data_IF_897537217433
#
_entry.id   IF_897537217433
#
_cell.length_a   1.000
_cell.length_b   1.000
_cell.length_c   1.000
_cell.angle_alpha   90.00
_cell.angle_beta   90.00
_cell.angle_gamma   90.00
#
_symmetry.space_group_name_H-M   'P 1'
#
loop_
_entity.id
_entity.type
_entity.pdbx_description
1 polymer ?
#
# COMPACT_ATOMS: atom_id res chain seq x y z
N UNK A 1 36.75 -39.53 -7.63
CA UNK A 1 36.31 -38.39 -7.24
C UNK A 1 35.21 -37.70 -7.08
N UNK A 2 34.38 -38.10 -5.62
CA UNK A 2 32.85 -37.74 -5.65
C UNK A 2 33.37 -36.32 -5.50
N UNK A 3 32.30 -35.23 -5.46
CA UNK A 3 32.19 -34.05 -5.33
C UNK A 3 30.88 -34.32 -4.28
N UNK A 4 30.18 -34.62 -3.12
CA UNK A 4 29.24 -34.52 -2.76
C UNK A 4 29.14 -33.26 -2.08
N UNK A 5 28.21 -32.49 -2.97
CA UNK A 5 27.56 -30.95 -2.33
C UNK A 5 27.09 -31.12 -1.21
N UNK A 6 27.31 -31.03 -0.36
CA UNK A 6 26.50 -30.84 1.05
C UNK A 6 25.23 -29.55 0.75
N UNK A 7 23.86 -29.71 1.19
CA UNK A 7 23.33 -28.66 0.82
C UNK A 7 23.46 -27.50 2.02
N UNK A 8 24.17 -26.12 1.47
CA UNK A 8 24.06 -25.46 2.57
C UNK A 8 22.77 -24.99 3.44
N UNK A 9 22.34 -25.35 4.33
CA UNK A 9 21.06 -24.94 4.59
C UNK A 9 21.26 -23.08 4.86
N UNK A 10 20.77 -22.64 3.49
CA UNK A 10 20.66 -21.18 3.85
C UNK A 10 19.57 -20.94 4.09
N UNK A 11 19.44 -20.52 5.30
CA UNK A 11 18.12 -19.49 5.89
C UNK A 11 17.84 -18.21 5.25
N UNK A 12 16.69 -18.26 4.68
CA UNK A 12 16.37 -17.34 3.66
C UNK A 12 16.20 -16.25 4.34
N UNK A 13 16.86 -14.97 4.59
CA UNK A 13 17.01 -13.13 5.27
C UNK A 13 15.45 -13.40 5.37
N UNK A 14 14.81 -13.73 4.16
CA UNK A 14 13.14 -13.12 3.72
C UNK A 14 12.47 -13.48 4.34
N UNK A 15 12.35 -14.33 5.79
CA UNK A 15 11.10 -14.80 6.88
C UNK A 15 10.60 -13.32 7.22
N UNK A 16 10.99 -11.72 6.99
CA UNK A 16 10.67 -11.11 7.60
C UNK A 16 10.71 -9.69 6.96
N UNK A 17 10.64 -9.53 5.65
CA UNK A 17 10.27 -8.90 4.52
C UNK A 17 9.42 -9.11 3.45
N UNK A 18 8.60 -8.08 3.27
CA UNK A 18 7.27 -8.03 2.55
C UNK A 18 7.61 -8.48 0.98
N UNK A 19 7.05 -9.22 0.82
CA UNK A 19 6.84 -9.97 -0.47
C UNK A 19 7.19 -8.85 -1.99
N UNK A 20 8.04 -9.22 -2.65
CA UNK A 20 8.48 -8.26 -3.67
C UNK A 20 7.42 -7.89 -4.72
N UNK A 21 6.30 -8.65 -4.82
CA UNK A 21 5.10 -8.16 -5.16
C UNK A 21 4.29 -7.07 -4.63
N UNK A 22 4.26 -6.94 -3.61
CA UNK A 22 3.38 -6.05 -2.90
C UNK A 22 4.43 -4.66 -2.45
N UNK A 23 5.82 -4.51 -2.47
CA UNK A 23 6.45 -3.67 -2.19
C UNK A 23 6.32 -2.66 -3.76
N UNK A 24 5.84 -3.94 -5.09
CA UNK A 24 5.65 -3.21 -6.17
C UNK A 24 4.07 -2.68 -6.40
N UNK A 25 3.39 -3.30 -5.79
CA UNK A 25 1.80 -2.60 -5.63
C UNK A 25 1.73 -1.54 -5.12
N UNK A 26 2.84 -0.98 -3.98
CA UNK A 26 2.25 -0.07 -3.31
C UNK A 26 2.75 0.68 -3.70
N UNK A 27 4.47 0.81 -4.36
CA UNK A 27 4.91 1.81 -5.04
C UNK A 27 3.72 2.64 -6.53
N UNK A 28 2.97 1.27 -6.96
CA UNK A 28 2.56 2.23 -7.73
C UNK A 28 1.13 2.53 -7.32
N UNK A 29 0.49 2.35 -6.04
CA UNK A 29 -0.92 3.16 -4.95
C UNK A 29 -0.06 4.57 -5.12
N UNK A 30 1.30 4.61 -5.20
CA UNK A 30 1.67 6.23 -4.37
C UNK A 30 2.36 6.70 -5.32
N UNK A 31 2.21 6.28 -6.71
CA UNK A 31 3.31 6.50 -7.94
C UNK A 31 2.96 8.58 -8.24
N UNK A 32 1.42 8.55 -8.17
CA UNK A 32 1.08 10.06 -8.17
C UNK A 32 0.73 10.81 -7.31
N UNK A 33 1.35 10.21 -6.57
CA UNK A 33 0.87 11.39 -5.57
C UNK A 33 2.62 12.41 -5.36
N UNK A 34 2.14 13.43 -5.41
CA UNK A 34 2.88 14.90 -6.00
C UNK A 34 4.13 14.63 -4.55
N UNK A 35 3.53 15.14 -3.66
CA UNK A 35 4.67 15.15 -2.68
C UNK A 35 4.90 13.41 -1.58
N UNK A 36 5.21 12.50 -2.39
CA UNK A 36 5.52 11.22 -1.77
C UNK A 36 6.57 11.10 -1.10
N UNK A 37 7.28 11.81 -0.99
CA UNK A 37 8.24 11.86 0.12
C UNK A 37 8.11 11.93 1.55
N UNK A 38 6.92 12.89 1.07
CA UNK A 38 6.33 12.57 2.71
C UNK A 38 5.87 10.91 3.90
N UNK A 39 6.10 10.23 2.80
CA UNK A 39 5.12 8.49 3.09
C UNK A 39 6.67 7.86 3.34
N UNK A 40 7.05 7.69 2.20
CA UNK A 40 8.77 7.33 1.54
C UNK A 40 10.05 7.94 1.89
N UNK A 41 10.14 9.12 2.13
CA UNK A 41 11.62 9.71 2.27
C UNK A 41 11.72 9.77 0.52
N UNK A 42 13.03 11.06 0.92
CA UNK A 42 13.84 11.17 0.11
C UNK A 42 14.54 9.67 -0.98
N UNK A 43 13.60 9.01 -1.49
CA UNK A 43 13.89 7.56 -1.91
C UNK A 43 14.65 7.46 -3.04
N UNK A 44 15.89 6.88 -2.44
CA UNK A 44 16.80 6.32 -3.57
C UNK A 44 16.33 4.87 -3.25
N UNK A 45 16.12 4.34 -4.66
CA UNK A 45 14.77 3.71 -5.30
C UNK A 45 15.13 1.83 -4.45
N UNK A 46 16.41 2.15 -3.28
CA UNK A 46 16.52 0.51 -2.28
C UNK A 46 15.61 0.60 -1.36
N UNK A 47 15.26 1.97 -0.66
CA UNK A 47 14.03 1.89 0.95
C UNK A 47 12.97 0.74 0.76
N UNK A 48 13.19 -0.06 1.39
CA UNK A 48 11.83 -0.97 1.34
C UNK A 48 10.69 -0.63 1.60
N UNK A 49 9.57 -1.02 1.30
CA UNK A 49 8.01 -0.45 1.90
C UNK A 49 7.76 -0.28 3.61
N UNK A 50 8.44 -1.76 4.31
CA UNK A 50 8.39 -1.40 5.84
C UNK A 50 9.14 -0.33 6.44
N UNK A 51 10.16 0.23 5.77
CA UNK A 51 10.54 1.75 6.68
C UNK A 51 9.57 3.21 5.92
N UNK A 52 8.47 2.71 4.87
CA UNK A 52 7.67 3.80 4.79
C UNK A 52 6.48 4.23 6.10
N UNK A 53 6.18 5.46 6.21
CA UNK A 53 5.54 6.04 7.42
C UNK A 53 3.83 5.86 6.81
N UNK A 54 3.32 4.86 7.76
CA UNK A 54 2.28 4.25 8.10
C UNK A 54 1.42 3.00 7.30
N UNK A 55 2.43 2.61 7.14
CA UNK A 55 2.54 1.12 6.44
C UNK A 55 2.56 0.32 7.64
N UNK A 56 1.26 -0.48 7.91
CA UNK A 56 1.43 -1.72 9.01
C UNK A 56 1.66 -3.10 8.05
N UNK A 57 2.50 -4.22 8.94
CA UNK A 57 2.83 -5.42 7.85
C UNK A 57 2.41 -6.21 9.51
N UNK A 58 1.98 -7.65 8.70
CA UNK A 58 1.88 -8.65 9.63
C UNK A 58 2.00 -9.65 8.55
N UNK A 59 2.79 -10.66 9.23
CA UNK A 59 3.20 -11.92 8.78
C UNK A 59 3.87 -11.67 7.30
N UNK A 60 4.64 -10.77 7.08
CA UNK A 60 5.09 -10.25 5.87
C UNK A 60 3.97 -10.12 4.87
N UNK A 61 2.81 -9.68 5.47
CA UNK A 61 1.98 -8.84 4.29
C UNK A 61 1.49 -7.69 4.89
N UNK A 62 1.31 -6.38 3.92
CA UNK A 62 0.49 -5.54 4.37
C UNK A 62 -0.61 -5.47 4.52
N UNK A 63 -1.23 -5.05 5.55
CA UNK A 63 -2.29 -4.97 6.46
C UNK A 63 -3.26 -3.34 6.29
N UNK A 64 -2.55 -2.96 7.19
CA UNK A 64 -3.04 -1.01 7.23
C UNK A 64 -2.05 -0.26 6.38
N UNK A 65 -3.00 0.84 6.06
CA UNK A 65 -2.18 1.71 5.51
C UNK A 65 -3.32 3.61 6.35
N UNK A 66 -1.79 3.93 6.57
CA UNK A 66 -2.66 5.20 7.86
C UNK A 66 -1.76 6.21 7.01
N UNK A 67 -2.19 7.31 6.16
CA UNK A 67 -1.76 8.24 5.59
C UNK A 67 -2.42 9.59 5.95
N UNK A 68 -3.48 9.38 7.01
CA UNK A 68 -4.19 10.71 7.02
C UNK A 68 -3.17 12.00 7.89
N UNK A 69 -3.87 13.11 7.43
CA UNK A 69 -2.95 14.12 8.05
C UNK A 69 -1.73 14.84 7.25
N UNK A 70 -1.20 13.98 6.53
CA UNK A 70 0.40 14.46 6.20
C UNK A 70 0.43 15.54 4.72
N UNK A 71 -0.83 15.80 4.59
CA UNK A 71 -1.24 17.05 3.53
C UNK A 71 -0.57 16.58 2.24
N UNK A 72 -0.93 15.25 1.93
CA UNK A 72 -0.85 14.33 0.49
C UNK A 72 -1.66 15.01 -0.52
N UNK A 73 -0.91 15.44 -1.67
CA UNK A 73 -1.47 15.90 -2.63
C UNK A 73 -1.36 15.55 -4.15
N UNK A 74 -2.29 15.49 -5.35
CA UNK A 74 -1.98 14.53 -6.48
C UNK A 74 -3.62 13.69 -6.26
N UNK A 75 -3.36 12.30 -6.36
CA UNK A 75 -4.25 10.94 -6.57
C UNK A 75 -4.14 9.78 -6.74
N UNK A 76 -4.26 8.95 -6.54
CA UNK A 76 -3.68 7.19 -5.88
C UNK A 76 -4.33 6.30 -6.75
N UNK A 77 -3.77 5.16 -7.12
CA UNK A 77 -4.16 4.28 -7.85
C UNK A 77 -4.62 3.08 -7.34
N UNK A 78 -6.28 2.97 -6.45
CA UNK A 78 -6.66 2.00 -5.53
C UNK A 78 -6.47 0.73 -5.87
N UNK A 79 -6.08 0.39 -7.41
CA UNK A 79 -6.07 -1.01 -8.13
C UNK A 79 -5.21 -1.91 -7.75
N UNK A 80 -4.40 -0.76 -7.19
CA UNK A 80 -2.62 -1.71 -7.03
C UNK A 80 -3.14 -1.64 -5.53
N UNK A 81 -3.96 -1.64 -4.57
CA UNK A 81 -3.52 -2.19 -3.30
C UNK A 81 -3.21 -3.67 -3.55
N UNK A 82 -2.48 -4.23 -2.61
CA UNK A 82 -2.09 -5.52 -2.26
C UNK A 82 -3.18 -6.27 -1.68
N UNK A 83 -3.94 -7.78 -1.91
CA UNK A 83 -4.66 -8.41 -1.48
C UNK A 83 -5.67 -8.33 -0.21
N UNK A 84 -4.45 -8.36 0.88
CA UNK A 84 -3.65 -8.50 2.11
C UNK A 84 -4.40 -6.81 2.49
N UNK A 85 -4.46 -5.69 2.03
CA UNK A 85 -4.91 -4.52 2.85
C UNK A 85 -6.38 -4.45 3.20
N UNK A 86 -6.78 -4.45 4.43
CA UNK A 86 -7.78 -4.26 5.41
C UNK A 86 -8.07 -3.36 5.74
N UNK A 87 -7.38 -2.40 5.99
CA UNK A 87 -7.83 -0.75 6.10
C UNK A 87 -6.77 0.21 5.68
N UNK A 88 -7.79 1.24 4.75
CA UNK A 88 -6.82 2.19 4.45
C UNK A 88 -7.65 3.57 4.87
N UNK A 89 -6.82 4.84 5.81
CA UNK A 89 -7.22 5.59 5.92
C UNK A 89 -6.19 6.97 5.11
N UNK A 90 -6.77 7.90 4.53
CA UNK A 90 -6.27 8.72 3.57
C UNK A 90 -7.42 10.47 4.46
N UNK A 91 -7.43 10.25 5.49
CA UNK A 91 -8.37 11.23 5.70
C UNK A 91 -7.47 12.96 5.94
N UNK A 92 -8.59 13.92 5.65
CA UNK A 92 -7.40 15.16 6.23
C UNK A 92 -6.37 15.16 5.02
N UNK A 93 -6.58 15.21 3.72
CA UNK A 93 -5.76 15.55 3.23
C UNK A 93 -6.26 16.20 1.79
N UNK A 94 -5.25 16.34 0.77
CA UNK A 94 -5.67 17.47 -0.45
C UNK A 94 -5.55 16.38 -1.26
N UNK A 95 -6.01 15.37 -1.79
CA UNK A 95 -5.86 14.25 -2.70
C UNK A 95 -7.16 14.53 -3.52
N UNK A 96 -7.13 14.34 -5.02
CA UNK A 96 -7.85 15.42 -6.47
C UNK A 96 -8.15 14.05 -7.63
N UNK A 97 -9.19 14.44 -7.44
CA UNK A 97 -9.55 12.94 -8.52
C UNK A 97 -10.55 12.09 -8.32
N UNK A 98 -10.92 11.15 -9.01
CA UNK A 98 -12.44 10.71 -8.70
C UNK A 98 -11.59 9.41 -8.05
N UNK A 99 -12.52 8.50 -7.38
CA UNK A 99 -12.15 7.41 -6.13
C UNK A 99 -12.59 6.30 -7.06
N UNK A 100 -12.01 5.43 -7.14
CA UNK A 100 -12.73 4.25 -7.60
C UNK A 100 -12.83 2.81 -6.48
N UNK A 101 -13.78 2.93 -6.11
CA UNK A 101 -14.14 1.56 -4.72
C UNK A 101 -14.38 0.43 -5.27
N UNK A 102 -14.91 0.15 -6.96
CA UNK A 102 -14.94 -1.29 -7.13
C UNK A 102 -13.30 -2.03 -7.33
N UNK A 103 -12.43 -1.28 -7.27
CA UNK A 103 -11.33 -1.75 -7.56
C UNK A 103 -10.39 -2.05 -6.04
N UNK A 104 -11.28 -1.96 -5.08
CA UNK A 104 -10.66 -1.90 -4.02
C UNK A 104 -10.65 -3.98 -3.71
N UNK A 105 -9.29 -4.08 -2.72
CA UNK A 105 -9.12 -5.67 -2.44
C UNK A 105 -10.54 -6.55 -1.42
N UNK A 106 -10.73 -7.73 -1.75
CA UNK A 106 -11.87 -8.30 -0.74
C UNK A 106 -11.46 -8.47 0.59
N UNK A 107 -10.32 -8.21 0.76
CA UNK A 107 -10.14 -8.04 2.41
C UNK A 107 -10.22 -6.77 3.39
N UNK A 108 -10.94 -5.89 2.37
CA UNK A 108 -10.65 -4.52 2.63
C UNK A 108 -12.43 -4.41 3.38
N UNK A 109 -11.99 -3.81 4.97
CA UNK A 109 -13.13 -3.71 5.92
C UNK A 109 -13.61 -2.09 6.07
N UNK A 110 -12.67 -1.26 6.00
CA UNK A 110 -12.46 0.05 6.35
C UNK A 110 -11.59 0.96 5.64
N UNK A 111 -12.62 2.34 4.76
CA UNK A 111 -11.73 3.06 4.24
C UNK A 111 -11.97 4.51 4.70
N UNK A 112 -11.45 5.27 5.01
CA UNK A 112 -11.58 6.78 5.61
C UNK A 112 -11.05 7.88 4.53
N UNK A 113 -11.90 8.18 3.92
CA UNK A 113 -11.78 9.43 2.57
C UNK A 113 -11.96 10.78 2.59
N UNK A 114 -12.62 10.92 4.12
CA UNK A 114 -13.39 12.18 4.19
C UNK A 114 -12.14 13.75 4.70
N UNK A 115 -12.61 14.51 4.28
CA UNK A 115 -11.61 15.35 4.22
C UNK A 115 -10.60 15.38 2.99
N UNK A 116 -10.97 15.42 2.23
CA UNK A 116 -10.02 15.90 0.91
C UNK A 116 -11.12 16.58 -0.02
N UNK A 117 -10.47 16.61 -1.54
CA UNK A 117 -10.62 17.47 -2.75
C UNK A 117 -11.08 16.65 -3.81
N UNK A 118 -11.82 15.23 -3.52
CA UNK A 118 -12.18 14.02 -4.45
C UNK A 118 -13.27 14.53 -5.47
N UNK A 119 -13.32 14.57 -6.39
CA UNK A 119 -15.10 14.90 -7.03
C UNK A 119 -15.48 13.59 -8.12
N UNK A 120 -16.36 14.08 -9.08
CA UNK A 120 -16.89 13.01 -9.57
C UNK A 120 -18.25 11.95 -8.40
N UNK A 121 -18.19 10.78 -9.12
CA UNK A 121 -19.88 10.20 -8.49
C UNK A 121 -18.52 8.12 -7.98
N UNK A 122 -19.21 7.92 -7.29
CA UNK A 122 -18.61 6.88 -6.29
C UNK A 122 -19.35 6.12 -6.73
N UNK A 123 -18.97 4.90 -7.26
CA UNK A 123 -19.91 3.65 -7.28
C UNK A 123 -19.62 2.60 -6.13
N UNK A 124 -20.20 2.58 -5.63
CA UNK A 124 -20.94 1.72 -4.15
C UNK A 124 -21.15 0.81 -4.68
N UNK A 125 -21.51 0.15 -5.34
CA UNK A 125 -21.64 -1.37 -5.92
C UNK A 125 -21.00 -2.73 -5.33
N UNK A 126 -19.91 -2.13 -4.66
CA UNK A 126 -19.12 -3.74 -3.79
C UNK A 126 -19.46 -3.10 -2.54
N UNK A 127 -19.68 -1.92 -2.05
CA UNK A 127 -20.30 -1.91 -0.36
C UNK A 127 -21.59 -2.42 -0.04
N UNK A 128 -21.39 -3.57 -0.30
CA UNK A 128 -22.72 -4.95 0.49
C UNK A 128 -22.65 -4.23 2.09
N UNK A 129 -24.08 -3.74 2.07
CA UNK A 129 -24.35 -3.45 3.62
C UNK A 129 -24.56 -4.87 4.29
N UNK A 130 -23.73 -4.91 5.51
CA UNK A 130 -23.97 -6.48 6.16
C UNK A 130 -25.10 -6.53 6.65
#
# INVERSE_FOLDING_TARGET
MKFELVPLNTADPSLGRVDHEQQRLIKMVIDRITNKEKICGDVDESAGIQEWKGIEIKDGEVVDIEWGGFRLRGSLHLQWLPSSVRKLSIFFNRFTGTVDLASLPNSMNCIYLAFNTFTGSIGLKRLQLG
#
